data_IF_440734306472
#
_entry.id   IF_440734306472
#
_cell.length_a   1.000
_cell.length_b   1.000
_cell.length_c   1.000
_cell.angle_alpha   90.00
_cell.angle_beta   90.00
_cell.angle_gamma   90.00
#
_symmetry.space_group_name_H-M   'P 1'
#
loop_
_entity.id
_entity.type
_entity.pdbx_description
1 polymer ?
#
# COMPACT_ATOMS: atom_id res chain seq x y z
N UNK A 1 23.77 -13.72 4.73
CA UNK A 1 22.82 -13.45 4.55
C UNK A 1 21.44 -13.86 3.79
N UNK A 2 20.57 -14.04 3.34
CA UNK A 2 19.87 -14.48 2.52
C UNK A 2 19.96 -14.26 1.35
N UNK A 3 19.97 -12.84 1.24
CA UNK A 3 20.33 -12.25 0.11
C UNK A 3 21.48 -11.91 -0.68
N UNK A 4 22.49 -12.34 0.29
CA UNK A 4 24.31 -12.52 0.00
C UNK A 4 24.31 -13.84 -0.49
N UNK A 5 23.64 -14.76 -0.03
CA UNK A 5 23.97 -16.05 -0.20
C UNK A 5 23.70 -16.59 -1.24
N UNK A 6 22.14 -15.97 -1.75
CA UNK A 6 21.57 -16.76 -3.30
C UNK A 6 21.40 -15.30 -4.08
N UNK A 7 21.85 -14.60 -4.71
CA UNK A 7 21.86 -12.96 -5.29
C UNK A 7 21.16 -13.24 -6.82
N UNK A 8 21.02 -14.71 -7.14
CA UNK A 8 20.08 -15.12 -8.52
C UNK A 8 18.74 -15.24 -8.38
N UNK A 9 18.02 -15.12 -6.89
CA UNK A 9 16.87 -15.23 -6.15
C UNK A 9 16.52 -13.61 -6.28
N UNK A 10 15.36 -13.38 -6.84
CA UNK A 10 14.46 -12.42 -6.02
C UNK A 10 14.20 -12.30 -5.04
N UNK A 11 14.58 -11.47 -4.23
CA UNK A 11 14.10 -11.41 -2.61
C UNK A 11 12.93 -10.26 -2.49
N UNK A 12 11.47 -11.00 -2.18
CA UNK A 12 10.31 -9.50 -2.15
C UNK A 12 10.58 -9.92 -0.20
N UNK A 13 9.37 -8.82 0.08
CA UNK A 13 9.40 -8.83 1.51
C UNK A 13 7.62 -9.32 1.39
N UNK A 14 7.43 -10.02 2.34
CA UNK A 14 6.04 -10.85 2.89
C UNK A 14 5.05 -9.80 3.18
N UNK A 15 4.44 -9.91 2.59
CA UNK A 15 2.85 -8.97 2.84
C UNK A 15 2.07 -8.85 4.53
N UNK A 16 2.36 -9.95 4.66
CA UNK A 16 1.62 -9.91 6.29
C UNK A 16 2.53 -9.55 6.90
N UNK A 17 3.89 -9.88 6.81
CA UNK A 17 4.46 -8.70 7.77
C UNK A 17 4.18 -7.49 7.35
N UNK A 18 4.52 -7.02 6.44
CA UNK A 18 4.00 -5.29 6.33
C UNK A 18 2.24 -5.08 6.72
N UNK A 19 1.74 -5.14 6.44
CA UNK A 19 0.14 -5.60 6.81
C UNK A 19 0.32 -5.54 8.87
N UNK A 20 0.87 -6.07 9.09
CA UNK A 20 0.84 -6.56 10.44
C UNK A 20 1.24 -5.45 11.00
N UNK A 21 2.60 -4.67 10.35
CA UNK A 21 3.03 -3.58 11.04
C UNK A 21 2.28 -2.34 10.85
N UNK A 22 1.49 -2.03 10.15
CA UNK A 22 0.62 -1.17 9.42
C UNK A 22 -0.59 -0.94 10.76
N UNK A 23 -1.03 -2.73 11.21
CA UNK A 23 -2.14 -2.99 11.70
C UNK A 23 -1.67 -2.21 13.16
N UNK A 24 -0.34 -2.71 13.54
CA UNK A 24 -0.06 -2.58 14.72
C UNK A 24 0.33 -0.39 14.91
N UNK A 25 0.72 0.04 14.26
CA UNK A 25 1.11 1.80 14.28
C UNK A 25 -0.51 1.98 14.36
N UNK A 26 -1.12 1.70 13.75
CA UNK A 26 -2.70 2.33 13.88
C UNK A 26 -3.45 2.02 15.31
N UNK A 27 -3.00 0.42 15.55
CA UNK A 27 -3.77 0.55 16.90
C UNK A 27 -3.14 1.39 17.68
N UNK A 28 -1.34 1.32 18.18
CA UNK A 28 -0.93 2.51 18.67
C UNK A 28 -1.58 3.86 18.82
N UNK A 29 -2.07 4.35 17.50
CA UNK A 29 -2.34 6.11 17.63
C UNK A 29 -4.03 6.25 17.83
N UNK A 30 -4.18 4.98 18.29
CA UNK A 30 -6.12 5.15 18.53
C UNK A 30 -6.77 4.66 17.28
N UNK A 31 -6.42 4.80 15.96
CA UNK A 31 -7.09 4.77 14.58
C UNK A 31 -7.81 3.56 14.53
N UNK A 32 -8.36 3.07 15.45
CA UNK A 32 -9.16 1.69 15.33
C UNK A 32 -10.02 1.47 13.90
N UNK A 33 -10.98 2.41 14.10
CA UNK A 33 -12.21 2.45 13.02
C UNK A 33 -11.62 2.46 11.44
N UNK A 34 -10.08 3.02 11.06
CA UNK A 34 -9.73 3.05 10.05
C UNK A 34 -9.00 1.43 9.75
N UNK A 35 -8.48 0.66 10.65
CA UNK A 35 -7.97 -0.29 10.63
C UNK A 35 -8.08 -1.26 9.62
N UNK A 36 -9.03 -2.13 9.56
CA UNK A 36 -10.03 -2.93 8.79
C UNK A 36 -9.54 -2.05 6.84
N UNK A 37 -9.60 -0.91 6.85
CA UNK A 37 -9.99 0.09 5.39
C UNK A 37 -8.67 0.15 5.19
N UNK A 38 -7.71 0.75 5.79
CA UNK A 38 -6.03 0.15 5.70
C UNK A 38 -5.55 -0.83 5.07
N UNK A 39 -5.89 -1.47 6.08
CA UNK A 39 -5.38 -3.05 5.98
C UNK A 39 -5.80 -3.59 4.39
N UNK A 40 -6.83 -3.29 4.16
CA UNK A 40 -7.66 -4.18 2.76
C UNK A 40 -6.60 -3.09 1.62
N UNK A 41 -7.26 -2.21 1.83
CA UNK A 41 -6.23 -1.02 0.96
C UNK A 41 -4.82 -1.25 0.58
N UNK A 42 -4.18 -1.40 1.63
CA UNK A 42 -2.67 -1.88 0.91
C UNK A 42 -2.58 -3.41 0.48
N UNK A 43 -3.65 -4.36 1.23
CA UNK A 43 -3.62 -5.54 0.51
C UNK A 43 -4.08 -5.45 -1.22
N UNK A 44 -5.06 -4.21 -1.30
CA UNK A 44 -5.53 -3.77 -3.19
C UNK A 44 -4.22 -3.62 -3.58
N UNK A 45 -3.73 -2.78 -2.84
CA UNK A 45 -2.42 -2.20 -3.85
C UNK A 45 -1.26 -3.56 -4.22
N UNK A 46 -0.77 -4.12 -3.52
CA UNK A 46 -0.08 -5.36 -3.62
C UNK A 46 -0.27 -5.67 -4.97
N UNK A 47 -1.93 -6.14 -4.90
CA UNK A 47 -1.98 -7.23 -5.50
C UNK A 47 -2.49 -6.80 -6.90
N UNK A 48 -2.89 -5.52 -7.24
CA UNK A 48 -3.21 -4.45 -8.34
C UNK A 48 -2.21 -3.95 -8.70
N UNK A 49 -0.68 -4.25 -8.60
CA UNK A 49 0.40 -3.22 -9.09
C UNK A 49 1.06 -4.19 -10.14
N UNK A 50 0.74 -5.24 -10.22
CA UNK A 50 1.83 -6.16 -11.54
C UNK A 50 3.07 -6.48 -11.07
N UNK A 51 3.45 -6.36 -9.91
CA UNK A 51 4.95 -5.83 -9.75
C UNK A 51 5.63 -4.93 -9.85
N UNK A 52 5.10 -3.94 -10.41
CA UNK A 52 5.33 -2.51 -10.85
C UNK A 52 5.05 -1.80 -9.21
N UNK A 53 7.01 -1.22 -8.52
CA UNK A 53 7.09 -0.76 -7.73
C UNK A 53 6.35 0.84 -7.51
N UNK A 54 6.42 1.28 -8.80
CA UNK A 54 5.64 2.91 -8.74
C UNK A 54 4.49 3.06 -8.58
N UNK A 55 3.56 1.79 -9.08
CA UNK A 55 2.23 1.70 -9.08
C UNK A 55 1.67 1.44 -7.83
N UNK A 56 2.76 0.76 -7.30
CA UNK A 56 1.94 0.08 -5.82
C UNK A 56 2.36 1.42 -4.87
N UNK A 57 3.48 2.27 -4.93
CA UNK A 57 3.24 3.46 -3.97
C UNK A 57 2.63 4.05 -4.35
N UNK A 58 1.91 4.43 -5.55
CA UNK A 58 0.82 5.49 -5.91
C UNK A 58 -0.47 5.01 -5.57
N UNK A 59 -0.52 3.73 -5.61
CA UNK A 59 -1.65 3.22 -5.05
C UNK A 59 -1.81 3.33 -3.57
N UNK A 60 -0.75 3.23 -2.38
CA UNK A 60 -0.73 3.15 -1.37
C UNK A 60 -1.14 4.79 -0.99
N UNK A 61 -0.36 5.63 -1.62
CA UNK A 61 -0.60 7.03 -1.62
C UNK A 61 -2.05 7.62 -1.62
N UNK A 62 -2.20 6.63 -2.63
CA UNK A 62 -3.78 6.94 -2.72
C UNK A 62 -5.09 7.45 -1.15
N UNK A 63 -4.62 6.59 -0.55
CA UNK A 63 -5.64 6.59 0.49
C UNK A 63 -5.56 7.62 1.66
N UNK A 64 -4.06 8.57 1.28
CA UNK A 64 -4.54 10.31 1.77
C UNK A 64 -5.58 10.79 1.03
N UNK A 65 -5.58 10.82 0.07
CA UNK A 65 -6.66 11.61 -0.83
C UNK A 65 -7.84 10.88 -0.67
N UNK A 66 -8.32 9.75 -0.26
CA UNK A 66 -9.66 9.22 0.05
C UNK A 66 -10.19 9.65 0.49
N UNK A 67 -9.01 9.64 2.31
CA UNK A 67 -9.77 9.67 3.30
C UNK A 67 -10.30 11.25 3.76
N UNK A 68 -9.39 12.32 2.46
CA UNK A 68 -10.24 13.62 2.40
C UNK A 68 -11.26 13.90 1.28
N UNK A 69 -11.92 12.21 0.87
CA UNK A 69 -12.52 12.27 -0.19
C UNK A 69 -12.31 12.92 -2.07
N UNK A 70 -10.83 12.98 -2.03
CA UNK A 70 -10.34 13.56 -3.19
C UNK A 70 -9.96 12.45 -3.81
N UNK A 71 -10.37 11.99 -5.31
CA UNK A 71 -10.60 10.70 -5.84
C UNK A 71 -9.05 11.30 -7.31
N UNK A 72 -9.48 12.51 -7.79
CA UNK A 72 -8.37 13.18 -8.81
C UNK A 72 -7.02 13.59 -7.90
N UNK A 73 -5.59 13.61 -8.39
CA UNK A 73 -4.67 14.39 -8.19
C UNK A 73 -2.93 14.15 -9.33
N UNK A 74 -2.64 15.01 -9.11
CA UNK A 74 -1.19 15.69 -10.02
C UNK A 74 -0.01 14.81 -9.39
N UNK A 75 0.23 14.82 -8.28
CA UNK A 75 1.28 14.77 -7.50
C UNK A 75 1.92 13.33 -7.53
N UNK A 76 0.98 12.16 -8.05
CA UNK A 76 1.72 11.11 -8.33
C UNK A 76 2.38 10.13 -9.86
N UNK A 77 2.74 9.40 -10.06
CA UNK A 77 3.76 9.27 -11.25
C UNK A 77 2.91 8.50 -12.41
N UNK A 78 2.09 7.12 -11.88
CA UNK A 78 1.51 6.44 -12.62
C UNK A 78 -0.44 6.18 -12.39
N UNK A 79 -0.27 6.72 -11.03
CA UNK A 79 -1.55 6.94 -11.07
C UNK A 79 -2.46 7.85 -10.53
N UNK A 80 -2.96 8.25 -10.87
CA UNK A 80 -3.73 9.87 -11.02
C UNK A 80 -4.65 10.35 -10.72
N UNK A 81 -5.90 9.45 -10.41
CA UNK A 81 -6.89 9.14 -10.07
C UNK A 81 -7.47 7.92 -9.21
N UNK A 82 -8.30 7.58 -8.34
CA UNK A 82 -9.05 6.35 -7.90
C UNK A 82 -9.68 5.29 -8.98
N UNK A 83 -9.49 4.31 -8.88
CA UNK A 83 -10.18 2.99 -9.77
C UNK A 83 -11.78 2.68 -9.64
N UNK A 84 -12.14 2.93 -8.33
CA UNK A 84 -13.22 3.13 -8.10
C UNK A 84 -14.86 4.23 -9.21
N UNK A 85 -15.51 4.14 -8.97
CA UNK A 85 -16.42 5.38 -9.38
C UNK A 85 -17.18 5.47 -7.76
N UNK A 86 -17.17 7.20 -7.95
CA UNK A 86 -17.85 7.47 -6.66
C UNK A 86 -19.04 7.48 -5.82
#
# INVERSE_FOLDING_TARGET
>A
MLREDHKTIKHEFDLWHIVKGVKKRMLQSRNTEWVRTVSNHLWYCVCTCDGDALLLKDKWMSILHHIINVHEWLSAEKMLKCEHEL
#
